data_IF_162075864449
#
_entry.id   IF_162075864449
#
_cell.length_a   1.000
_cell.length_b   1.000
_cell.length_c   1.000
_cell.angle_alpha   90.00
_cell.angle_beta   90.00
_cell.angle_gamma   90.00
#
_symmetry.space_group_name_H-M   'P 1'
#
loop_
_entity.id
_entity.type
_entity.pdbx_description
1 polymer ?
#
# COMPACT_ATOMS: atom_id res chain seq x y z
N UNK A 1 -6.55 0.71 -26.20
CA UNK A 1 -6.06 2.19 -25.90
C UNK A 1 -5.98 1.92 -24.22
N UNK A 2 -4.90 1.72 -24.03
CA UNK A 2 -3.99 1.39 -22.31
C UNK A 2 -4.77 2.58 -21.65
N UNK A 3 -5.40 2.22 -20.82
CA UNK A 3 -5.89 3.32 -19.36
C UNK A 3 -4.50 3.48 -19.21
N UNK A 4 -4.08 5.05 -18.80
CA UNK A 4 -3.03 5.94 -18.04
C UNK A 4 -3.34 6.35 -16.83
N UNK A 5 -3.01 4.49 -16.45
CA UNK A 5 -3.09 4.75 -14.41
C UNK A 5 -2.02 5.68 -13.99
N UNK A 6 -2.82 6.42 -13.27
CA UNK A 6 -1.93 7.36 -12.34
C UNK A 6 -1.13 6.88 -11.85
N UNK A 7 0.49 7.07 -11.87
CA UNK A 7 1.95 6.23 -11.62
C UNK A 7 2.36 7.14 -10.08
N UNK A 8 1.51 8.32 -9.81
CA UNK A 8 1.72 9.72 -8.68
C UNK A 8 0.71 9.76 -8.33
N UNK A 9 0.73 9.46 -6.35
CA UNK A 9 -1.00 9.65 -5.97
C UNK A 9 -0.57 10.38 -5.08
N UNK A 10 -1.87 11.60 -4.64
CA UNK A 10 -0.97 12.13 -3.40
C UNK A 10 -1.95 11.85 -1.80
N UNK A 11 -1.91 12.11 -1.04
CA UNK A 11 -2.26 11.97 0.43
C UNK A 11 -2.62 12.98 0.94
N UNK A 12 -3.69 13.28 1.71
CA UNK A 12 -4.03 14.82 2.07
C UNK A 12 -3.44 15.27 3.14
N UNK A 13 -2.66 16.51 3.40
CA UNK A 13 -1.61 17.26 4.63
C UNK A 13 -2.62 17.28 5.70
N UNK A 14 -2.55 15.96 6.73
CA UNK A 14 -3.53 15.52 8.16
C UNK A 14 -3.35 14.62 8.01
N UNK A 15 -3.31 13.30 7.38
CA UNK A 15 -3.88 12.05 7.33
C UNK A 15 -2.20 11.07 7.83
N UNK A 16 -2.49 10.38 8.64
CA UNK A 16 -1.27 9.66 8.70
C UNK A 16 -0.79 9.03 7.34
N UNK A 17 0.35 9.41 6.85
CA UNK A 17 0.85 8.95 5.61
C UNK A 17 0.43 7.42 5.50
N UNK A 18 1.71 6.21 6.45
CA UNK A 18 1.65 4.78 6.68
C UNK A 18 0.51 4.50 6.71
N UNK A 19 -0.48 4.41 7.79
CA UNK A 19 -2.12 3.97 8.11
C UNK A 19 -2.65 3.96 6.27
N UNK A 20 -2.81 5.46 5.99
CA UNK A 20 -3.56 5.78 4.54
C UNK A 20 -3.03 5.11 3.09
N UNK A 21 -1.27 4.98 3.18
CA UNK A 21 -0.55 4.04 2.42
C UNK A 21 -1.09 2.88 2.05
N UNK A 22 -1.04 1.87 3.48
CA UNK A 22 -1.61 0.79 3.50
C UNK A 22 -2.44 0.55 3.14
N UNK A 23 -3.54 1.08 3.66
CA UNK A 23 -5.16 1.11 3.07
C UNK A 23 -5.06 1.29 1.73
N UNK A 24 -4.69 2.24 1.24
CA UNK A 24 -5.14 2.14 -0.10
C UNK A 24 -4.11 1.37 -1.45
N UNK A 25 -3.42 0.90 -0.49
CA UNK A 25 -2.40 -0.52 -1.38
C UNK A 25 -3.28 -1.78 -1.38
N UNK A 26 -4.17 -2.23 0.04
CA UNK A 26 -4.78 -2.93 0.29
C UNK A 26 -6.28 -3.13 -0.08
N UNK A 27 -6.86 -1.85 -0.69
CA UNK A 27 -7.82 -1.98 -1.38
C UNK A 27 -7.55 -1.50 -2.48
N UNK A 28 -6.58 -1.61 -3.45
CA UNK A 28 -6.03 -2.18 -4.61
C UNK A 28 -6.46 -0.62 -5.33
N UNK A 29 -6.29 0.34 -4.87
CA UNK A 29 -6.49 1.62 -5.18
C UNK A 29 -5.37 2.28 -6.07
N UNK A 30 -3.76 1.76 -5.74
CA UNK A 30 -2.73 2.25 -5.78
C UNK A 30 -2.16 1.00 -7.25
N UNK A 31 -2.54 0.12 -7.70
CA UNK A 31 -2.07 -0.06 -8.55
C UNK A 31 -3.27 -1.73 -9.21
N UNK A 32 -3.44 -1.27 -10.29
CA UNK A 32 -4.71 -1.89 -11.10
C UNK A 32 -4.39 -3.22 -10.79
N UNK A 33 -5.36 -4.23 -10.63
CA UNK A 33 -4.98 -5.66 -10.17
C UNK A 33 -4.44 -5.99 -9.46
N UNK A 34 -4.22 -5.36 -8.59
CA UNK A 34 -3.50 -5.32 -7.00
C UNK A 34 -4.30 -5.04 -5.89
N UNK A 35 -4.39 -6.55 -4.80
CA UNK A 35 -4.40 -7.53 -4.87
C UNK A 35 -4.77 -8.37 -5.37
N UNK A 36 -5.14 -9.41 -6.20
CA UNK A 36 -5.37 -9.97 -7.47
C UNK A 36 -6.69 -11.18 -6.46
N UNK A 37 -6.96 -10.75 -5.58
CA UNK A 37 -7.87 -12.00 -4.41
C UNK A 37 -6.89 -12.41 -3.55
N UNK A 38 -5.64 -12.78 -3.81
CA UNK A 38 -4.92 -13.38 -2.52
C UNK A 38 -4.44 -12.90 -1.78
N UNK A 39 -5.79 -12.01 -1.52
CA UNK A 39 -5.52 -11.48 0.19
C UNK A 39 -4.36 -10.66 0.62
N UNK A 40 -4.44 -11.43 2.05
CA UNK A 40 -2.83 -11.40 2.84
C UNK A 40 -1.48 -11.66 1.93
N UNK A 41 -1.81 -12.49 0.61
CA UNK A 41 -0.79 -12.94 0.00
C UNK A 41 0.05 -12.16 -0.98
N UNK A 42 -0.73 -11.39 -1.28
CA UNK A 42 -0.33 -10.06 -2.29
C UNK A 42 0.94 -9.36 -1.96
N UNK A 43 1.02 -9.25 -0.78
CA UNK A 43 1.84 -8.64 -0.25
C UNK A 43 3.56 -8.98 -0.88
N UNK A 44 3.56 -10.37 -0.64
CA UNK A 44 4.76 -10.89 -1.21
C UNK A 44 4.98 -10.57 -2.19
N UNK A 45 4.07 -9.64 -3.35
CA UNK A 45 4.23 -9.85 -4.59
C UNK A 45 4.95 -8.67 -4.84
N UNK A 46 4.92 -7.87 -3.96
CA UNK A 46 4.91 -6.57 -3.59
C UNK A 46 6.23 -6.01 -3.24
N UNK A 47 7.44 -5.28 -3.77
CA UNK A 47 8.06 -4.02 -3.41
C UNK A 47 7.94 -2.71 -2.43
N UNK A 48 7.77 -2.15 -1.48
CA UNK A 48 7.36 -1.04 -0.88
C UNK A 48 8.45 -0.53 -0.48
N UNK A 49 9.21 0.91 -1.20
CA UNK A 49 10.02 1.80 -0.84
C UNK A 49 10.07 2.50 0.22
N UNK A 50 10.47 2.97 1.59
CA UNK A 50 9.99 4.06 2.22
C UNK A 50 11.45 5.23 2.46
N UNK A 51 11.54 6.20 2.99
CA UNK A 51 12.69 6.81 3.22
C UNK A 51 13.37 6.43 4.70
N UNK A 52 12.61 5.62 5.29
CA UNK A 52 13.54 5.10 6.90
C UNK A 52 13.06 3.66 7.32
N UNK A 53 14.06 3.16 7.94
CA UNK A 53 14.25 1.75 8.58
C UNK A 53 12.98 1.63 9.43
N UNK A 54 12.81 3.22 9.92
CA UNK A 54 11.65 3.57 11.06
C UNK A 54 10.39 2.97 10.55
N UNK A 55 10.32 4.01 8.98
CA UNK A 55 8.25 3.70 8.13
C UNK A 55 8.43 2.33 7.85
N UNK A 56 9.68 1.88 7.18
CA UNK A 56 9.45 -0.11 6.88
C UNK A 56 9.02 -0.80 8.42
N UNK A 57 9.40 -0.67 9.51
CA UNK A 57 8.84 -1.25 10.61
C UNK A 57 7.51 -1.35 11.04
N UNK A 58 7.26 0.50 10.61
CA UNK A 58 6.09 0.38 11.31
C UNK A 58 5.12 -0.31 10.42
N UNK A 59 5.40 -0.28 9.08
CA UNK A 59 4.39 -0.48 7.92
C UNK A 59 3.83 -1.47 8.14
N UNK A 60 4.87 -2.73 8.21
CA UNK A 60 5.11 -3.95 8.63
C UNK A 60 4.22 -4.32 9.98
N UNK A 61 4.48 -3.53 11.26
CA UNK A 61 3.13 -3.47 12.18
C UNK A 61 1.77 -3.48 11.71
N UNK A 62 1.86 -2.36 10.97
CA UNK A 62 0.32 -2.04 10.47
C UNK A 62 -0.67 -2.99 9.50
N UNK A 63 0.39 -3.77 8.52
CA UNK A 63 0.07 -4.78 7.47
C UNK A 63 -0.49 -6.21 9.10
N UNK A 64 0.67 -6.84 9.77
CA UNK A 64 0.46 -7.73 10.90
C UNK A 64 -0.97 -7.11 11.33
N UNK A 65 -1.14 -6.40 12.03
CA UNK A 65 -2.72 -5.58 12.52
C UNK A 65 -3.97 -5.89 12.06
N UNK A 66 -3.51 -5.78 10.34
CA UNK A 66 -5.08 -5.75 9.42
C UNK A 66 -5.15 -7.63 9.04
N UNK A 67 -4.22 -8.31 9.11
CA UNK A 67 -4.06 -9.43 8.88
C UNK A 67 -4.88 -10.65 9.86
N UNK A 68 -4.84 -10.00 10.90
CA UNK A 68 -5.55 -10.80 12.09
C UNK A 68 -6.72 -10.70 12.09
#
# INVERSE_FOLDING_TARGET
MGERTARVCTIEPGVPFLPALAHALAEGRLIPGYPDGAGPMALADATIYVPTRRAARRLRAIFTERTA
#
